data_IF_778632206512
#
_entry.id   IF_778632206512
#
_cell.length_a   1.000
_cell.length_b   1.000
_cell.length_c   1.000
_cell.angle_alpha   90.00
_cell.angle_beta   90.00
_cell.angle_gamma   90.00
#
_symmetry.space_group_name_H-M   'P 1'
#
loop_
_entity.id
_entity.type
_entity.pdbx_description
1 polymer ?
#
# COMPACT_ATOMS: atom_id res chain seq x y z
N UNK A 1 34.63 47.18 57.14
CA UNK A 1 34.24 47.36 55.69
C UNK A 1 34.16 45.81 54.93
N UNK A 2 34.70 44.61 55.49
CA UNK A 2 34.98 43.24 54.89
C UNK A 2 33.47 42.36 54.82
N UNK A 3 33.04 42.15 56.13
CA UNK A 3 31.75 41.65 56.26
C UNK A 3 30.81 42.22 55.19
N UNK A 4 30.42 42.84 55.01
CA UNK A 4 29.38 43.36 54.28
C UNK A 4 29.20 43.14 52.52
N UNK A 5 30.14 42.94 52.45
CA UNK A 5 30.78 42.41 50.94
C UNK A 5 30.00 40.82 50.38
N UNK A 6 30.40 40.26 51.90
CA UNK A 6 30.02 38.37 51.80
C UNK A 6 29.01 38.47 51.94
N UNK A 7 28.01 39.05 52.59
CA UNK A 7 26.70 38.78 52.85
C UNK A 7 25.96 39.41 51.26
N UNK A 8 26.08 40.36 50.41
CA UNK A 8 25.66 40.31 49.92
C UNK A 8 25.99 39.27 48.42
N UNK A 9 27.08 38.77 48.41
CA UNK A 9 27.45 37.99 47.18
C UNK A 9 26.79 36.76 47.61
N UNK A 10 26.71 36.37 49.41
CA UNK A 10 26.00 34.95 49.70
C UNK A 10 24.73 35.05 49.08
N UNK A 11 24.00 36.13 48.99
CA UNK A 11 22.34 36.41 49.00
C UNK A 11 22.01 36.47 47.44
N UNK A 12 22.97 36.77 46.51
CA UNK A 12 22.74 36.49 45.32
C UNK A 12 22.90 35.01 44.78
N UNK A 13 24.20 34.40 45.10
CA UNK A 13 24.17 32.91 44.92
C UNK A 13 23.44 31.74 45.14
N UNK A 14 22.70 32.17 46.37
CA UNK A 14 21.81 31.26 47.30
C UNK A 14 20.79 31.13 46.28
N UNK A 15 19.83 32.25 45.21
CA UNK A 15 18.93 31.27 44.29
C UNK A 15 19.52 30.78 43.36
N UNK A 16 20.91 31.06 42.84
CA UNK A 16 21.62 30.45 41.26
C UNK A 16 21.72 28.89 41.64
N UNK A 17 22.07 28.90 43.24
CA UNK A 17 22.37 27.20 43.94
C UNK A 17 21.30 26.30 43.53
N UNK A 18 19.81 26.85 44.13
CA UNK A 18 18.81 26.59 43.81
C UNK A 18 18.28 26.15 43.00
N UNK A 19 18.43 27.38 41.48
CA UNK A 19 18.22 26.79 40.51
C UNK A 19 18.79 25.19 39.49
N UNK A 20 19.81 25.14 40.13
CA UNK A 20 20.79 24.01 39.64
C UNK A 20 20.41 22.92 40.16
N UNK A 21 19.45 23.20 41.35
CA UNK A 21 18.96 21.40 42.24
C UNK A 21 17.27 20.77 41.51
N UNK A 22 17.07 21.55 40.30
CA UNK A 22 15.75 21.20 39.40
C UNK A 22 16.39 19.85 39.13
N UNK A 23 16.02 18.52 39.24
CA UNK A 23 15.98 17.38 38.35
C UNK A 23 15.22 18.12 37.29
N UNK A 24 16.11 18.11 36.62
CA UNK A 24 15.78 17.25 34.90
C UNK A 24 15.40 16.62 34.77
N UNK A 25 14.23 16.27 34.71
CA UNK A 25 13.07 14.93 34.34
C UNK A 25 13.45 14.87 33.05
N UNK A 26 14.60 14.43 32.56
CA UNK A 26 14.82 13.89 31.21
C UNK A 26 14.11 12.85 31.13
N UNK A 27 12.84 12.40 30.42
CA UNK A 27 12.17 11.29 30.20
C UNK A 27 13.08 11.01 29.01
N UNK A 28 13.80 9.67 28.56
CA UNK A 28 14.55 9.51 27.78
C UNK A 28 13.30 8.95 26.96
N UNK A 29 13.00 9.39 25.91
CA UNK A 29 12.08 8.40 24.94
C UNK A 29 13.04 7.30 24.48
N UNK A 30 11.81 5.97 24.51
CA UNK A 30 12.22 5.02 24.54
C UNK A 30 11.60 4.68 23.03
N UNK A 31 12.67 3.96 22.10
CA UNK A 31 12.34 3.96 20.75
C UNK A 31 12.47 2.19 20.31
N UNK A 32 11.67 2.01 19.63
CA UNK A 32 11.45 0.81 19.16
C UNK A 32 11.40 0.42 17.28
N UNK A 33 12.03 -0.63 17.07
CA UNK A 33 12.20 -0.61 15.42
C UNK A 33 11.28 -1.78 15.58
N UNK A 34 10.27 -1.68 14.82
CA UNK A 34 8.80 -2.57 14.27
C UNK A 34 9.19 -3.27 12.70
N UNK A 35 9.49 -4.83 12.61
CA UNK A 35 9.86 -5.07 11.45
C UNK A 35 8.51 -5.58 10.77
N UNK A 36 7.87 -4.71 10.17
CA UNK A 36 6.58 -5.14 9.69
C UNK A 36 6.02 -6.06 8.67
N UNK A 37 7.53 -6.25 7.87
CA UNK A 37 7.13 -7.90 6.77
C UNK A 37 7.49 -8.61 7.61
N UNK A 38 8.53 -8.89 8.62
CA UNK A 38 8.34 -10.20 9.25
C UNK A 38 6.97 -10.30 10.11
N UNK A 39 6.14 -9.40 10.65
CA UNK A 39 5.15 -9.29 11.21
C UNK A 39 3.89 -9.99 10.44
N UNK A 40 3.94 -9.52 9.26
CA UNK A 40 3.10 -9.92 8.02
C UNK A 40 3.15 -11.63 7.31
N UNK A 41 4.54 -11.72 7.68
CA UNK A 41 4.83 -12.72 6.31
C UNK A 41 4.63 -14.12 7.81
N UNK A 42 4.32 -13.78 9.36
CA UNK A 42 3.81 -14.69 10.17
C UNK A 42 1.68 -14.36 10.31
N UNK A 43 1.61 -13.75 10.07
CA UNK A 43 -0.27 -13.46 10.24
C UNK A 43 -0.73 -14.35 8.86
N UNK A 44 -1.47 -15.42 9.58
CA UNK A 44 -2.40 -16.35 8.42
C UNK A 44 -3.00 -15.57 7.88
N UNK A 45 -3.74 -14.99 8.38
CA UNK A 45 -4.56 -14.19 7.57
C UNK A 45 -4.28 -13.57 6.16
N UNK A 46 -3.04 -12.89 6.13
CA UNK A 46 -2.27 -12.24 5.56
C UNK A 46 -1.91 -13.35 4.02
N UNK A 47 -1.50 -14.24 4.19
CA UNK A 47 -1.10 -15.49 3.86
C UNK A 47 -2.04 -15.72 2.89
N UNK A 48 -3.06 -16.33 3.13
CA UNK A 48 -4.87 -16.57 2.57
C UNK A 48 -5.04 -15.52 1.92
N UNK A 49 -4.83 -14.01 2.24
CA UNK A 49 -5.42 -12.65 1.17
C UNK A 49 -4.74 -12.66 0.16
N UNK A 50 -2.90 -12.62 0.05
CA UNK A 50 -2.33 -12.78 -1.05
C UNK A 50 -2.82 -14.13 -1.93
N UNK A 51 -3.20 -14.86 -1.31
CA UNK A 51 -3.66 -16.43 -1.73
C UNK A 51 -4.55 -16.03 -2.90
N UNK A 52 -5.86 -15.75 -2.27
CA UNK A 52 -6.76 -15.34 -2.99
C UNK A 52 -6.41 -13.89 -3.94
N UNK A 53 -5.78 -12.94 -3.67
CA UNK A 53 -5.42 -11.82 -4.90
C UNK A 53 -5.08 -12.88 -6.01
N UNK A 54 -3.94 -13.77 -5.74
CA UNK A 54 -3.08 -14.44 -6.33
C UNK A 54 -4.21 -15.40 -7.71
N UNK A 55 -5.13 -15.64 -7.16
CA UNK A 55 -6.39 -16.76 -7.51
C UNK A 55 -7.34 -15.57 -8.67
N UNK A 56 -7.60 -14.41 -7.98
CA UNK A 56 -8.68 -13.56 -8.72
C UNK A 56 -7.63 -13.32 -9.81
N UNK A 57 -6.84 -12.58 -9.08
CA UNK A 57 -5.41 -12.14 -10.74
C UNK A 57 -5.01 -12.85 -11.87
N UNK A 58 -5.01 -14.34 -11.24
CA UNK A 58 -4.86 -15.17 -12.76
C UNK A 58 -6.17 -15.88 -13.15
N UNK A 59 -7.38 -15.26 -12.39
CA UNK A 59 -8.62 -15.58 -13.16
C UNK A 59 -8.67 -14.52 -14.29
N UNK A 60 -8.60 -13.19 -13.58
CA UNK A 60 -8.81 -12.49 -14.68
C UNK A 60 -8.02 -11.95 -15.83
N UNK A 61 -6.83 -12.34 -15.02
CA UNK A 61 -5.34 -12.39 -16.52
C UNK A 61 -5.86 -13.59 -17.72
N UNK A 62 -6.75 -14.54 -17.55
CA UNK A 62 -7.36 -15.52 -18.41
C UNK A 62 -8.12 -14.78 -19.39
N UNK A 63 -9.34 -14.27 -18.47
CA UNK A 63 -10.53 -14.07 -18.91
C UNK A 63 -9.93 -12.70 -20.28
N UNK A 64 -9.04 -11.70 -19.71
CA UNK A 64 -8.10 -10.53 -20.76
C UNK A 64 -7.43 -11.48 -22.13
N UNK A 65 -6.84 -12.64 -21.51
CA UNK A 65 -6.09 -13.44 -22.55
C UNK A 65 -6.65 -13.52 -23.62
N UNK A 66 -8.06 -14.53 -23.06
CA UNK A 66 -9.16 -14.88 -24.27
C UNK A 66 -9.69 -13.98 -25.05
N UNK A 67 -10.03 -13.12 -24.74
CA UNK A 67 -10.31 -11.75 -25.34
C UNK A 67 -9.16 -11.71 -26.68
N UNK A 68 -8.12 -11.48 -26.34
CA UNK A 68 -6.85 -10.87 -27.01
C UNK A 68 -6.67 -12.17 -27.95
N UNK A 69 -6.70 -13.29 -27.21
CA UNK A 69 -6.62 -14.83 -28.72
C UNK A 69 -7.55 -14.75 -29.38
N UNK A 70 -8.91 -14.55 -29.11
CA UNK A 70 -10.21 -14.09 -29.97
C UNK A 70 -9.50 -12.97 -30.86
N UNK A 71 -9.86 -12.12 -30.62
CA UNK A 71 -9.50 -10.83 -31.50
C UNK A 71 -8.07 -11.09 -32.65
N UNK A 72 -6.85 -11.50 -32.34
CA UNK A 72 -6.13 -12.28 -33.04
C UNK A 72 -6.26 -13.29 -33.81
N UNK A 73 -7.58 -14.01 -33.37
CA UNK A 73 -7.72 -15.20 -34.59
C UNK A 73 -8.50 -14.82 -35.58
N UNK A 74 -9.18 -13.98 -35.26
CA UNK A 74 -10.22 -13.11 -35.79
C UNK A 74 -9.21 -12.28 -37.08
N UNK A 75 -8.22 -11.67 -36.77
CA UNK A 75 -7.43 -10.90 -37.60
C UNK A 75 -6.98 -11.70 -38.73
N UNK A 76 -6.37 -12.92 -38.13
CA UNK A 76 -5.55 -13.98 -38.64
C UNK A 76 -6.51 -14.62 -40.02
N UNK A 77 -7.77 -14.89 -39.87
CA UNK A 77 -8.61 -15.04 -40.51
C UNK A 77 -9.13 -14.15 -41.12
N UNK A 78 -9.35 -12.91 -41.15
CA UNK A 78 -9.35 -11.70 -41.82
C UNK A 78 -8.37 -11.68 -42.82
N UNK A 79 -7.27 -11.71 -42.45
CA UNK A 79 -6.21 -11.54 -43.54
C UNK A 79 -6.10 -12.93 -44.54
N UNK A 80 -6.60 -14.32 -44.36
CA UNK A 80 -6.58 -15.48 -45.67
C UNK A 80 -8.14 -14.69 -45.96
N UNK A 81 -8.84 -14.74 -45.85
CA UNK A 81 -10.00 -14.29 -46.03
C UNK A 81 -10.13 -13.04 -47.29
N UNK A 82 -9.35 -12.40 -46.82
CA UNK A 82 -9.34 -10.66 -47.45
C UNK A 82 -9.40 -10.33 -49.04
N UNK A 83 -8.96 -11.20 -49.31
CA UNK A 83 -8.88 -11.68 -51.13
C UNK A 83 -10.17 -11.72 -51.61
N UNK A 84 -10.93 -12.57 -50.91
CA UNK A 84 -11.91 -12.90 -51.55
C UNK A 84 -13.09 -11.98 -51.02
N UNK A 85 -13.25 -11.04 -49.88
CA UNK A 85 -14.14 -10.03 -49.01
C UNK A 85 -14.27 -8.96 -50.47
N UNK A 86 -15.63 -8.76 -50.12
CA UNK A 86 -16.33 -6.93 -50.61
C UNK A 86 -15.91 -6.23 -49.48
N UNK A 87 -15.66 -5.06 -49.97
CA UNK A 87 -15.35 -3.95 -49.43
C UNK A 87 -15.57 -3.86 -48.10
N UNK A 88 -17.41 -4.11 -47.90
CA UNK A 88 -18.52 -3.82 -47.39
C UNK A 88 -18.48 -5.00 -46.35
N UNK A 89 -17.67 -6.11 -46.36
CA UNK A 89 -17.61 -6.99 -45.49
C UNK A 89 -16.26 -7.46 -44.90
N UNK A 90 -15.28 -6.53 -45.77
CA UNK A 90 -13.80 -5.86 -44.92
C UNK A 90 -14.21 -4.83 -43.96
N UNK A 91 -14.48 -3.99 -44.45
CA UNK A 91 -14.97 -2.92 -42.96
C UNK A 91 -16.31 -3.45 -41.97
N UNK A 92 -17.02 -4.44 -42.58
CA UNK A 92 -17.48 -5.09 -40.87
C UNK A 92 -16.74 -6.40 -40.02
N UNK A 93 -15.65 -6.68 -40.35
CA UNK A 93 -14.84 -7.67 -40.58
C UNK A 93 -13.64 -6.77 -39.38
N UNK A 94 -13.34 -5.68 -39.72
CA UNK A 94 -12.39 -4.92 -39.34
C UNK A 94 -13.01 -3.96 -37.92
N UNK A 95 -14.17 -3.62 -38.13
CA UNK A 95 -15.38 -3.39 -37.03
C UNK A 95 -15.18 -4.06 -35.55
N UNK A 96 -15.58 -5.37 -36.23
CA UNK A 96 -15.51 -6.34 -35.37
C UNK A 96 -14.29 -6.89 -34.53
N UNK A 97 -12.86 -6.81 -35.19
CA UNK A 97 -11.55 -7.14 -34.63
C UNK A 97 -11.67 -6.04 -33.61
N UNK A 98 -11.96 -4.72 -33.75
CA UNK A 98 -11.36 -3.71 -33.59
C UNK A 98 -12.34 -2.76 -31.93
N UNK A 99 -13.76 -4.04 -32.20
CA UNK A 99 -14.56 -3.65 -30.93
C UNK A 99 -13.85 -4.99 -29.95
N UNK A 100 -13.63 -5.98 -30.37
CA UNK A 100 -12.97 -6.90 -29.58
C UNK A 100 -11.37 -6.76 -28.80
N UNK A 101 -10.60 -6.14 -29.26
CA UNK A 101 -9.39 -5.79 -28.97
C UNK A 101 -9.45 -4.55 -28.27
N UNK A 102 -10.65 -3.73 -28.28
CA UNK A 102 -11.41 -2.92 -27.34
C UNK A 102 -11.74 -3.58 -26.09
N UNK A 103 -12.53 -4.31 -26.27
CA UNK A 103 -13.46 -5.02 -25.14
C UNK A 103 -12.09 -5.67 -24.27
N UNK A 104 -11.19 -6.34 -25.11
CA UNK A 104 -10.17 -6.73 -24.14
C UNK A 104 -9.40 -5.91 -23.59
N UNK A 105 -8.93 -4.64 -24.11
CA UNK A 105 -8.35 -3.65 -23.71
C UNK A 105 -9.04 -2.93 -22.32
N UNK A 106 -10.71 -2.50 -22.53
CA UNK A 106 -11.40 -2.00 -21.47
C UNK A 106 -11.59 -2.55 -20.32
N UNK A 107 -11.31 -4.05 -20.52
CA UNK A 107 -11.44 -5.32 -19.34
C UNK A 107 -10.41 -5.14 -18.84
N UNK A 108 -9.42 -5.13 -19.68
CA UNK A 108 -8.05 -4.85 -18.65
C UNK A 108 -7.78 -4.09 -17.90
N UNK A 109 -8.41 -2.55 -18.58
CA UNK A 109 -8.01 -1.43 -17.39
C UNK A 109 -9.08 -1.03 -16.22
N UNK A 110 -10.68 -2.31 -16.43
CA UNK A 110 -11.17 -2.53 -15.47
C UNK A 110 -10.66 -3.08 -14.14
N UNK A 111 -9.85 -4.13 -14.49
CA UNK A 111 -9.48 -5.11 -13.57
C UNK A 111 -7.85 -4.68 -13.14
N UNK A 112 -7.17 -4.48 -13.96
CA UNK A 112 -5.36 -3.89 -13.46
C UNK A 112 -5.09 -2.30 -13.47
N UNK A 113 -6.59 -1.67 -13.84
CA UNK A 113 -6.42 0.10 -14.06
C UNK A 113 -5.96 0.34 -12.34
N UNK A 114 -5.25 1.36 -12.55
CA UNK A 114 -4.77 2.12 -10.93
C UNK A 114 -5.70 1.98 -9.68
N UNK A 115 -7.51 2.17 -10.34
CA UNK A 115 -8.23 1.63 -9.23
C UNK A 115 -9.44 0.88 -9.70
N UNK A 116 -8.63 0.12 -10.33
CA UNK A 116 -9.16 -1.22 -10.78
C UNK A 116 -9.73 -2.56 -9.57
N UNK A 117 -10.40 -3.31 -10.03
CA UNK A 117 -10.62 -4.55 -8.81
C UNK A 117 -9.80 -5.16 -8.53
N UNK A 118 -8.39 -5.38 -9.10
CA UNK A 118 -7.38 -5.84 -8.03
C UNK A 118 -6.88 -4.78 -7.05
N UNK A 119 -7.60 -3.87 -7.38
CA UNK A 119 -6.85 -2.50 -6.18
C UNK A 119 -8.08 -2.82 -4.98
N UNK A 120 -9.07 -2.84 -5.66
CA UNK A 120 -10.15 -2.71 -4.19
C UNK A 120 -10.32 -4.16 -3.74
N UNK A 121 -10.25 -5.27 -4.52
CA UNK A 121 -9.85 -6.45 -3.54
C UNK A 121 -8.79 -6.27 -2.50
N UNK A 122 -7.34 -6.16 -3.39
CA UNK A 122 -6.24 -5.67 -2.43
C UNK A 122 -6.60 -4.90 -0.86
N UNK A 123 -7.20 -3.62 -1.40
CA UNK A 123 -7.38 -2.89 -0.36
C UNK A 123 -8.31 -3.41 0.89
N UNK A 124 -9.57 -4.21 0.32
CA UNK A 124 -10.52 -4.95 1.24
C UNK A 124 -9.92 -6.19 2.20
N UNK A 125 -8.88 -6.67 1.50
CA UNK A 125 -8.42 -8.06 2.25
C UNK A 125 -7.29 -7.46 3.30
N UNK A 126 -6.46 -6.44 2.70
CA UNK A 126 -5.30 -5.74 3.44
C UNK A 126 -5.44 -4.76 4.70
N UNK A 127 -6.37 -3.51 4.03
CA UNK A 127 -6.87 -3.57 5.32
C UNK A 127 -7.23 -3.23 6.78
N UNK A 128 -7.92 -4.44 6.72
CA UNK A 128 -8.45 -5.14 7.91
C UNK A 128 -7.04 -5.81 8.96
N UNK A 129 -6.04 -6.10 8.21
CA UNK A 129 -5.04 -7.17 8.46
C UNK A 129 -4.08 -6.28 9.30
N UNK A 130 -4.27 -5.07 8.35
CA UNK A 130 -3.00 -3.78 8.88
C UNK A 130 -3.80 -2.95 9.81
N UNK A 131 -4.76 -3.05 10.15
CA UNK A 131 -5.32 -2.31 10.93
C UNK A 131 -5.17 -2.71 12.62
N UNK A 132 -5.82 -4.03 12.27
CA UNK A 132 -5.36 -5.02 13.75
C UNK A 132 -3.75 -5.33 14.16
N UNK A 133 -3.03 -5.22 12.93
CA UNK A 133 -1.03 -4.76 13.65
C UNK A 133 -0.85 -3.89 13.99
N UNK A 134 -1.67 -2.47 13.56
CA UNK A 134 -1.25 -1.64 14.01
C UNK A 134 -1.58 -1.28 15.49
N UNK A 135 -3.32 -2.01 15.77
CA UNK A 135 -3.70 -1.29 16.86
C UNK A 135 -2.36 -2.14 17.77
N UNK A 136 -2.50 -3.64 17.55
CA UNK A 136 -1.42 -4.47 18.70
C UNK A 136 -0.04 -3.95 18.95
N UNK A 137 0.59 -2.85 18.03
CA UNK A 137 1.78 -2.60 18.04
C UNK A 137 1.39 -1.25 18.73
N UNK A 138 0.33 -0.76 18.60
CA UNK A 138 -0.09 0.43 19.51
C UNK A 138 -0.12 0.12 20.93
N UNK A 139 -0.57 -1.09 21.44
CA UNK A 139 -0.82 -1.54 22.53
C UNK A 139 0.34 -1.63 23.45
N UNK A 140 1.08 -2.59 22.73
CA UNK A 140 2.38 -2.93 22.73
C UNK A 140 3.23 -1.46 23.26
N UNK A 141 3.02 -0.46 22.41
CA UNK A 141 3.99 0.59 22.88
C UNK A 141 3.44 1.63 23.90
N UNK A 142 2.49 1.71 23.99
CA UNK A 142 1.73 2.16 25.04
C UNK A 142 2.07 1.59 26.38
N UNK A 143 1.90 -0.06 26.79
CA UNK A 143 2.46 -0.60 27.81
C UNK A 143 3.62 -0.44 28.17
N UNK A 144 4.76 -0.31 27.54
CA UNK A 144 5.86 -0.69 27.61
C UNK A 144 6.62 1.07 27.48
N UNK A 145 6.11 1.73 27.17
CA UNK A 145 6.20 3.11 27.54
C UNK A 145 7.54 3.28 26.15
N UNK A 146 7.18 3.01 24.53
CA UNK A 146 7.64 3.40 23.16
C UNK A 146 6.99 4.39 23.15
N UNK A 147 7.66 5.76 22.34
CA UNK A 147 7.34 6.35 21.33
C UNK A 147 7.17 5.81 20.18
N UNK A 148 5.68 5.90 19.50
CA UNK A 148 5.58 5.57 17.97
C UNK A 148 5.99 6.40 17.10
#
# INVERSE_FOLDING_TARGET
>A
MKKTFYNKALRFMLPFFLLALLPSFASAQKFALVDMEYIFKNIPAYERANEQLNQVSRKWQAEVEALNTEASTMYKNYQNESVFLSQEQKKTKQEQIMNKEKAAADLKKKYFGPEGELFKKREALMTPIQEEVYNAVKEISELRGYSL
#
